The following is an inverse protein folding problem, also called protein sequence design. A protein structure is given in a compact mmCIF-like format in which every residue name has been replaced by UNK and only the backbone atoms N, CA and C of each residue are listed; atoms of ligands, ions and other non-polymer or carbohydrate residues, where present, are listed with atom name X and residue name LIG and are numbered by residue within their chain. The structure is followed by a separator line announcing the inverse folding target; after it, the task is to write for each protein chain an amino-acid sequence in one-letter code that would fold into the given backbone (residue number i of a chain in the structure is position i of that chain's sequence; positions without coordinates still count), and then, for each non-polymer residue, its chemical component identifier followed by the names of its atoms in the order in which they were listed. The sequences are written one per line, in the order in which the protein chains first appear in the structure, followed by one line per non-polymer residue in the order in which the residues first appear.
data_IF_056835433073
#
_entry.id   IF_056835433073
#
_cell.length_a   1.000
_cell.length_b   1.000
_cell.length_c   1.000
_cell.angle_alpha   90.00
_cell.angle_beta   90.00
_cell.angle_gamma   90.00
#
_symmetry.space_group_name_H-M   'P 1'
#
loop_
_entity.id
_entity.type
_entity.pdbx_description
1 polymer ?
#
# COMPACT_ATOMS: atom_id res chain seq x y z
N UNK A 1 -15.81 -31.17 -2.53
CA UNK A 1 -16.55 -30.01 -2.00
C UNK A 1 -15.69 -29.24 -1.23
N UNK A 2 -15.21 -28.24 -2.30
CA UNK A 2 -15.64 -27.09 -2.76
C UNK A 2 -15.83 -26.20 -1.19
N UNK A 3 -14.75 -25.24 -1.68
CA UNK A 3 -14.98 -24.18 -0.26
C UNK A 3 -14.07 -23.23 -0.72
N UNK A 4 -14.91 -22.21 -1.81
CA UNK A 4 -14.18 -20.62 -1.70
C UNK A 4 -15.64 -20.10 -2.99
N UNK A 5 -16.37 -19.25 -2.66
CA UNK A 5 -17.00 -18.45 -3.22
C UNK A 5 -16.65 -17.11 -2.24
N UNK A 6 -16.71 -15.83 -2.95
CA UNK A 6 -15.83 -14.61 -2.67
C UNK A 6 -16.85 -13.44 -3.73
N UNK A 7 -18.00 -13.32 -3.04
CA UNK A 7 -18.99 -11.85 -3.58
C UNK A 7 -18.23 -10.90 -3.28
N UNK A 8 -17.71 -9.85 -4.50
CA UNK A 8 -17.75 -8.50 -4.44
C UNK A 8 -19.22 -7.47 -5.10
N UNK A 9 -19.55 -7.65 -4.37
CA UNK A 9 -21.15 -6.28 -4.80
C UNK A 9 -20.09 -4.71 -4.43
N UNK A 10 -20.50 -3.98 -4.91
CA UNK A 10 -20.44 -2.44 -5.09
C UNK A 10 -21.37 -1.78 -6.01
N UNK A 11 -22.08 -0.55 -4.99
CA UNK A 11 -23.41 -0.21 -5.27
C UNK A 11 -23.66 0.90 -6.43
N UNK A 12 -24.61 0.70 -6.91
CA UNK A 12 -24.42 2.01 -8.09
C UNK A 12 -25.97 2.67 -7.00
N UNK A 13 -26.34 3.50 -6.88
CA UNK A 13 -26.93 4.92 -6.98
C UNK A 13 -26.52 5.59 -6.94
N UNK A 14 -26.43 6.45 -8.18
CA UNK A 14 -27.65 7.14 -9.01
C UNK A 14 -27.63 8.62 -7.87
N UNK A 15 -27.64 10.32 -8.67
CA UNK A 15 -28.13 11.45 -8.47
C UNK A 15 -28.36 11.95 -9.32
N UNK A 16 -29.24 12.19 -9.86
CA UNK A 16 -29.59 12.78 -11.37
C UNK A 16 -30.44 13.48 -10.64
N UNK A 17 -30.76 14.95 -11.48
CA UNK A 17 -32.06 16.10 -11.67
C UNK A 17 -31.30 17.36 -10.87
N UNK A 18 -31.04 18.25 -11.78
CA UNK A 18 -31.86 19.48 -11.90
C UNK A 18 -31.33 20.20 -13.22
N UNK A 19 -31.77 20.53 -14.33
CA UNK A 19 -31.90 21.18 -15.38
C UNK A 19 -32.89 22.02 -15.35
N UNK A 20 -32.45 23.40 -14.89
CA UNK A 20 -33.26 24.64 -15.65
C UNK A 20 -33.03 25.95 -15.52
N UNK A 21 -33.31 26.63 -16.39
CA UNK A 21 -33.55 28.21 -16.53
C UNK A 21 -31.96 28.89 -16.27
N UNK A 22 -32.01 29.96 -16.75
CA UNK A 22 -32.57 30.74 -17.92
C UNK A 22 -31.48 31.69 -18.87
N UNK A 23 -31.55 31.56 -20.12
CA UNK A 23 -30.71 33.10 -21.19
C UNK A 23 -31.76 34.06 -20.72
N UNK A 24 -31.46 35.14 -20.83
CA UNK A 24 -31.81 36.43 -20.95
C UNK A 24 -30.77 37.27 -21.16
N UNK A 25 -30.37 37.77 -22.68
CA UNK A 25 -29.59 38.60 -23.19
C UNK A 25 -30.75 40.13 -22.57
N UNK A 26 -29.79 40.81 -22.00
CA UNK A 26 -29.85 42.64 -22.60
C UNK A 26 -29.15 43.81 -21.71
N UNK A 27 -28.09 43.93 -22.30
CA UNK A 27 -27.85 45.42 -22.44
C UNK A 27 -27.39 46.34 -21.13
N UNK A 28 -26.34 46.80 -21.26
CA UNK A 28 -26.40 48.22 -20.27
C UNK A 28 -26.03 48.42 -19.21
N UNK A 29 -24.35 48.16 -19.12
CA UNK A 29 -23.39 49.21 -17.80
C UNK A 29 -22.31 50.11 -18.65
N UNK A 30 -22.33 51.09 -18.90
CA UNK A 30 -21.62 52.31 -18.82
C UNK A 30 -20.72 52.12 -17.42
N UNK A 31 -19.30 52.02 -17.28
CA UNK A 31 -18.78 52.57 -16.34
C UNK A 31 -18.92 52.29 -14.75
N UNK A 32 -18.55 51.09 -14.37
CA UNK A 32 -17.95 51.04 -13.15
C UNK A 32 -16.88 50.32 -12.80
N UNK A 33 -15.63 51.01 -12.58
CA UNK A 33 -14.45 50.74 -12.13
C UNK A 33 -14.94 50.46 -10.75
N UNK A 34 -14.69 49.02 -9.97
CA UNK A 34 -14.11 48.53 -8.82
C UNK A 34 -14.71 47.05 -8.42
N UNK A 35 -13.05 46.53 -8.32
CA UNK A 35 -13.07 45.08 -7.85
C UNK A 35 -14.09 44.55 -7.98
N UNK A 36 -14.05 42.94 -8.71
CA UNK A 36 -14.36 41.93 -8.57
C UNK A 36 -13.03 40.71 -9.06
N UNK A 37 -11.34 40.84 -8.12
CA UNK A 37 -10.96 39.39 -8.09
C UNK A 37 -11.83 38.22 -7.46
N UNK A 38 -12.56 37.82 -8.69
CA UNK A 38 -12.95 36.27 -8.39
C UNK A 38 -11.79 35.54 -8.60
N UNK A 39 -10.90 35.60 -6.88
CA UNK A 39 -9.95 34.55 -6.66
C UNK A 39 -10.98 33.37 -6.66
N UNK A 40 -10.36 32.67 -7.39
CA UNK A 40 -10.67 31.01 -7.73
C UNK A 40 -11.00 30.16 -5.98
N UNK A 41 -12.05 30.30 -5.87
CA UNK A 41 -12.91 30.04 -4.53
C UNK A 41 -12.16 28.46 -3.76
N UNK A 42 -11.87 27.41 -4.53
CA UNK A 42 -11.89 26.71 -3.78
C UNK A 42 -10.98 25.03 -4.31
N UNK A 43 -9.59 25.96 -4.52
CA UNK A 43 -8.23 25.10 -4.35
C UNK A 43 -7.32 24.86 -3.69
N UNK A 44 -7.87 24.53 -2.02
CA UNK A 44 -7.43 24.72 -1.15
C UNK A 44 -7.08 22.87 -1.63
N UNK A 45 -5.41 22.85 -0.67
CA UNK A 45 -4.48 21.67 -1.10
C UNK A 45 -4.38 21.35 -0.06
N UNK A 46 -4.33 19.99 0.66
CA UNK A 46 -4.07 19.59 1.94
C UNK A 46 -2.70 18.43 2.15
N UNK A 47 -2.02 18.01 2.70
CA UNK A 47 -0.83 17.31 2.72
C UNK A 47 -0.93 16.87 4.64
N UNK A 48 -0.51 15.58 4.68
CA UNK A 48 -0.20 15.07 6.09
C UNK A 48 0.98 15.28 6.43
N UNK A 49 0.86 15.52 7.54
CA UNK A 49 2.28 15.66 8.47
C UNK A 49 2.52 14.43 9.25
N UNK A 50 3.51 13.87 9.19
CA UNK A 50 3.85 12.54 9.33
C UNK A 50 5.48 12.71 10.52
N UNK A 51 5.10 11.80 11.33
CA UNK A 51 6.35 11.01 12.23
C UNK A 51 6.13 10.18 11.91
N UNK A 52 7.39 9.81 11.62
CA UNK A 52 8.27 7.84 11.24
C UNK A 52 7.22 7.31 10.44
N UNK A 53 6.13 7.85 9.53
CA UNK A 53 5.97 7.58 8.55
C UNK A 53 3.96 7.47 9.07
N UNK A 54 4.09 7.89 10.39
CA UNK A 54 2.67 7.64 10.82
C UNK A 54 2.02 9.20 10.49
N UNK A 55 0.61 8.99 9.92
CA UNK A 55 0.37 10.75 10.31
C UNK A 55 -0.49 11.30 11.09
N UNK A 56 -0.35 12.14 11.43
CA UNK A 56 -0.60 12.83 12.90
C UNK A 56 -1.96 13.89 12.09
N UNK A 57 -2.17 14.56 11.45
CA UNK A 57 -2.67 15.65 11.06
C UNK A 57 -2.94 16.33 9.52
N UNK A 58 -3.14 17.13 8.83
CA UNK A 58 -3.43 17.64 7.74
C UNK A 58 -3.53 18.91 7.79
N UNK A 59 -2.59 19.53 6.85
CA UNK A 59 -2.03 21.09 6.95
C UNK A 59 -2.43 21.67 5.33
N UNK A 60 -3.34 22.16 5.46
CA UNK A 60 -3.95 23.16 4.26
C UNK A 60 -2.94 23.89 3.47
N UNK A 61 -3.25 24.34 2.21
CA UNK A 61 -2.68 25.77 1.39
C UNK A 61 -3.94 25.87 0.35
N UNK A 62 -3.23 27.56 -0.48
CA UNK A 62 -3.68 27.43 -1.33
C UNK A 62 -3.06 26.87 -2.42
N UNK A 63 -3.90 26.32 -3.51
CA UNK A 63 -3.00 26.14 -4.77
C UNK A 63 -3.09 26.92 -5.70
N UNK A 64 -1.05 26.67 -6.38
CA UNK A 64 -0.90 27.83 -7.07
C UNK A 64 -0.18 29.60 -6.43
N UNK A 65 -0.15 29.49 -4.94
CA UNK A 65 0.37 30.38 -4.51
C UNK A 65 1.64 30.13 -4.28
N UNK A 66 2.25 30.77 -4.93
CA UNK A 66 3.91 31.04 -4.84
C UNK A 66 4.73 31.84 -4.08
N UNK A 67 5.40 31.83 -3.40
CA UNK A 67 6.31 32.76 -2.84
C UNK A 67 6.86 33.18 -3.62
N UNK A 68 7.16 34.87 -3.41
CA UNK A 68 8.48 35.59 -3.90
C UNK A 68 9.55 35.02 -3.97
N UNK A 69 10.10 34.32 -4.69
CA UNK A 69 11.72 34.30 -4.47
C UNK A 69 12.25 33.16 -5.01
N UNK A 70 13.51 32.87 -5.71
CA UNK A 70 13.46 31.72 -6.79
C UNK A 70 13.55 30.39 -6.44
N UNK A 71 12.18 29.88 -5.72
CA UNK A 71 11.91 28.55 -5.44
C UNK A 71 10.42 28.15 -5.92
N UNK A 72 10.15 27.44 -6.79
CA UNK A 72 9.30 26.69 -7.50
C UNK A 72 8.86 25.87 -6.82
N UNK A 73 8.56 26.09 -5.13
CA UNK A 73 8.21 25.11 -3.99
C UNK A 73 7.08 25.89 -3.78
N UNK A 74 5.69 24.81 -4.04
CA UNK A 74 4.56 25.19 -3.34
C UNK A 74 4.57 25.95 -1.62
N UNK A 75 3.56 26.31 -1.04
CA UNK A 75 3.90 27.06 0.33
C UNK A 75 3.43 25.91 1.59
N UNK A 76 2.72 24.62 0.58
CA UNK A 76 2.42 23.73 1.53
C UNK A 76 3.37 22.95 1.72
N UNK A 77 4.34 22.40 0.78
CA UNK A 77 5.91 21.52 0.98
C UNK A 77 6.40 22.42 2.03
N UNK A 78 6.67 24.13 2.10
CA UNK A 78 7.41 24.54 3.00
C UNK A 78 7.03 24.61 4.20
N UNK A 79 5.45 24.31 4.59
CA UNK A 79 5.04 23.90 5.43
C UNK A 79 4.84 22.52 6.27
N UNK A 80 5.05 22.02 5.13
CA UNK A 80 5.35 20.14 5.75
C UNK A 80 6.48 20.09 6.02
N UNK A 81 7.24 20.99 5.31
CA UNK A 81 8.83 20.18 5.50
C UNK A 81 8.95 21.06 7.33
N UNK A 82 8.68 22.08 7.17
CA UNK A 82 9.00 22.89 8.54
C UNK A 82 8.12 21.94 9.71
N UNK A 83 7.06 21.78 9.90
CA UNK A 83 6.41 20.94 10.85
C UNK A 83 7.19 19.58 10.86
N UNK A 84 7.32 18.80 9.98
CA UNK A 84 7.75 17.71 10.06
C UNK A 84 9.49 17.50 10.73
N UNK A 85 10.67 19.03 10.50
CA UNK A 85 11.69 19.06 10.62
C UNK A 85 12.15 19.73 12.26
N UNK A 86 10.35 20.45 12.60
CA UNK A 86 10.47 20.73 13.82
C UNK A 86 10.18 19.53 14.90
N UNK A 87 9.08 18.34 14.51
CA UNK A 87 8.80 17.11 15.34
C UNK A 87 10.07 16.54 15.25
N UNK A 88 11.15 16.58 14.07
CA UNK A 88 11.85 15.36 14.01
C UNK A 88 13.56 16.17 15.20
N UNK A 89 13.24 17.37 15.02
CA UNK A 89 13.96 18.11 15.79
C UNK A 89 14.08 18.12 17.40
N UNK A 90 12.55 18.10 17.69
CA UNK A 90 12.31 17.74 19.27
C UNK A 90 12.47 16.67 19.86
N UNK A 91 11.98 15.19 18.83
CA UNK A 91 12.66 14.27 19.04
C UNK A 91 14.02 13.33 18.95
N UNK A 92 15.09 14.03 18.40
CA UNK A 92 16.43 14.04 18.63
C UNK A 92 17.03 14.50 19.45
N UNK A 93 16.43 15.84 20.41
CA UNK A 93 16.99 16.56 21.24
C UNK A 93 16.62 15.88 22.35
N UNK A 94 16.02 14.48 22.41
CA UNK A 94 15.46 13.77 23.65
C UNK A 94 14.38 15.27 24.32
N UNK A 95 13.04 14.30 25.24
CA UNK A 95 12.54 15.44 26.02
C UNK A 95 12.20 13.92 27.71
N UNK A 96 11.85 14.39 28.49
CA UNK A 96 11.12 13.65 29.31
C UNK A 96 9.77 13.69 29.18
N UNK A 97 9.67 12.13 28.87
CA UNK A 97 8.24 11.59 28.28
C UNK A 97 7.30 12.06 29.36
N UNK A 98 7.39 11.56 30.34
CA UNK A 98 6.33 11.65 31.94
C UNK A 98 6.20 13.39 32.11
N UNK A 99 7.19 14.35 32.14
CA UNK A 99 6.59 15.57 32.07
C UNK A 99 6.85 16.09 30.90
N UNK A 100 6.94 15.92 29.63
CA UNK A 100 6.54 16.65 28.28
C UNK A 100 5.04 17.32 28.43
N UNK A 101 4.93 18.57 28.18
CA UNK A 101 3.45 19.54 27.99
C UNK A 101 3.89 20.21 26.83
N UNK A 102 2.47 20.10 25.93
CA UNK A 102 2.25 21.06 24.69
C UNK A 102 1.14 21.85 25.23
N UNK A 103 1.86 23.09 24.78
CA UNK A 103 0.78 24.63 25.22
C UNK A 103 0.36 25.38 23.60
N UNK A 104 -0.71 26.13 24.05
CA UNK A 104 -0.95 25.97 22.75
C UNK A 104 -1.15 27.96 23.40
N UNK A 105 -0.51 28.78 22.38
CA UNK A 105 -0.66 30.16 21.75
C UNK A 105 -0.72 30.40 20.68
N UNK A 106 -2.21 31.47 21.25
CA UNK A 106 -3.17 32.22 20.43
C UNK A 106 -2.88 33.27 19.55
N UNK A 107 -2.86 33.59 18.23
CA UNK A 107 -2.44 34.88 17.75
C UNK A 107 -3.16 35.28 16.57
N UNK A 108 -3.52 35.98 16.57
CA UNK A 108 -4.47 36.58 15.07
C UNK A 108 -5.03 35.83 13.76
N UNK A 109 -3.54 35.72 13.28
CA UNK A 109 -3.60 34.23 12.13
C UNK A 109 -3.11 32.93 12.23
N UNK A 110 -2.63 32.37 13.02
CA UNK A 110 -2.59 31.26 14.07
C UNK A 110 -2.41 30.75 15.06
N UNK A 111 -2.47 29.90 15.65
CA UNK A 111 -2.64 28.90 16.91
C UNK A 111 -1.01 28.11 16.66
N UNK A 112 -0.60 28.62 17.69
CA UNK A 112 0.88 27.84 17.52
C UNK A 112 0.46 26.92 18.55
N UNK A 113 1.71 25.89 18.38
CA UNK A 113 1.53 24.89 19.64
C UNK A 113 3.06 24.52 19.94
N UNK A 114 3.76 24.64 21.44
CA UNK A 114 4.83 24.39 21.51
C UNK A 114 4.80 23.40 22.59
N UNK A 115 6.09 22.74 22.59
CA UNK A 115 6.28 21.55 23.82
C UNK A 115 7.43 22.04 23.96
N UNK A 116 7.39 22.09 25.35
CA UNK A 116 8.26 21.86 26.92
C UNK A 116 8.42 20.32 27.90
N UNK A 117 9.39 20.81 28.52
CA UNK A 117 9.55 19.41 29.86
C UNK A 117 10.10 20.12 31.04
N UNK A 118 10.36 19.46 31.71
CA UNK A 118 10.87 20.13 32.96
C UNK A 118 12.32 20.22 32.70
N UNK A 119 13.17 19.81 31.90
CA UNK A 119 14.82 19.93 32.15
C UNK A 119 15.46 19.98 30.87
N UNK A 120 15.33 19.50 29.77
CA UNK A 120 16.07 19.61 28.46
C UNK A 120 15.16 20.30 27.26
N UNK A 121 13.92 20.40 27.16
CA UNK A 121 13.10 21.21 26.36
C UNK A 121 12.33 22.27 26.08
N UNK A 122 13.24 23.42 26.41
CA UNK A 122 12.82 25.28 26.31
C UNK A 122 11.97 25.62 25.23
N UNK A 123 10.57 25.16 25.38
CA UNK A 123 9.15 25.85 24.95
C UNK A 123 9.62 25.92 22.95
N UNK A 124 10.24 24.70 22.52
CA UNK A 124 10.15 24.37 21.45
C UNK A 124 8.75 24.53 20.47
N UNK A 125 8.74 25.24 19.31
CA UNK A 125 7.16 25.93 18.67
C UNK A 125 7.51 24.37 17.85
N UNK A 126 6.46 24.21 17.41
CA UNK A 126 6.34 22.61 16.94
C UNK A 126 5.64 22.67 15.80
N UNK A 127 4.39 23.23 15.78
CA UNK A 127 3.34 23.94 14.33
C UNK A 127 2.68 25.07 14.18
N UNK A 128 2.48 25.37 13.64
CA UNK A 128 1.24 26.88 13.43
C UNK A 128 0.12 26.38 12.51
N UNK A 129 -1.16 26.28 12.96
CA UNK A 129 -2.49 26.10 12.60
C UNK A 129 -3.02 27.24 12.28
N UNK A 130 -3.54 26.99 10.64
CA UNK A 130 -3.45 28.24 10.58
C UNK A 130 -5.43 28.09 10.07
N UNK A 131 -6.42 28.95 9.70
CA UNK A 131 -7.54 28.90 9.26
C UNK A 131 -7.93 28.10 7.74
N UNK A 132 -7.08 27.92 6.93
CA UNK A 132 -7.45 26.99 6.00
C UNK A 132 -6.97 25.58 6.34
N UNK A 133 -6.25 25.24 7.61
CA UNK A 133 -6.00 23.97 8.20
C UNK A 133 -7.49 24.01 9.49
N UNK A 134 -8.21 24.95 9.74
CA UNK A 134 -9.09 24.48 10.88
C UNK A 134 -10.32 24.11 9.58
N UNK A 135 -10.41 25.09 8.25
CA UNK A 135 -11.43 24.91 7.57
C UNK A 135 -11.74 23.66 6.55
N UNK A 136 -10.76 22.84 6.45
CA UNK A 136 -10.91 21.64 6.08
C UNK A 136 -11.53 20.65 6.89
N UNK A 137 -11.52 20.63 8.39
CA UNK A 137 -11.84 20.04 9.41
C UNK A 137 -12.68 20.83 10.00
N UNK A 138 -13.45 21.67 9.27
CA UNK A 138 -14.97 22.55 9.93
C UNK A 138 -14.91 22.65 11.37
N UNK A 139 -13.97 23.25 11.97
CA UNK A 139 -13.69 23.38 13.20
C UNK A 139 -13.32 24.54 13.78
N UNK A 140 -13.12 25.35 14.80
CA UNK A 140 -12.09 26.45 15.02
C UNK A 140 -10.69 25.84 14.66
N UNK A 141 -9.77 26.83 14.47
CA UNK A 141 -8.64 26.95 14.56
C UNK A 141 -8.09 26.44 16.64
N UNK A 142 -8.52 27.10 17.33
CA UNK A 142 -8.88 26.57 18.64
C UNK A 142 -8.85 24.96 18.95
N UNK A 143 -10.06 24.90 18.48
CA UNK A 143 -10.35 23.25 18.72
C UNK A 143 -9.60 22.12 18.07
N UNK A 144 -9.37 22.63 17.00
CA UNK A 144 -8.01 21.72 16.57
C UNK A 144 -7.23 21.66 16.86
N UNK A 145 -6.55 22.92 17.05
CA UNK A 145 -4.93 22.55 18.09
C UNK A 145 -5.32 21.41 18.97
N UNK A 146 -6.30 22.36 20.04
CA UNK A 146 -6.63 20.88 21.21
C UNK A 146 -6.50 19.69 20.84
N UNK A 147 -7.48 19.52 20.26
CA UNK A 147 -7.40 18.16 19.29
C UNK A 147 -6.17 17.22 18.76
N UNK A 148 -5.39 18.08 18.25
CA UNK A 148 -4.17 17.57 17.67
C UNK A 148 -3.28 17.30 18.47
N UNK A 149 -3.33 18.47 20.01
CA UNK A 149 -2.23 18.07 21.26
C UNK A 149 -2.40 16.93 21.79
N UNK A 150 -3.02 16.43 21.94
CA UNK A 150 -3.57 14.62 22.28
C UNK A 150 -2.58 13.67 21.59
N UNK A 151 -3.00 13.80 20.36
CA UNK A 151 -2.30 12.83 19.31
C UNK A 151 -0.97 13.33 19.25
N UNK A 152 -0.45 14.63 19.14
CA UNK A 152 1.21 14.74 18.87
C UNK A 152 1.58 13.98 19.71
N UNK A 153 1.08 14.54 21.15
CA UNK A 153 1.83 13.95 22.77
C UNK A 153 2.38 13.08 22.59
N UNK A 154 1.47 11.95 22.42
CA UNK A 154 1.33 10.40 22.02
C UNK A 154 1.72 10.37 20.86
N UNK A 155 1.59 10.68 19.67
CA UNK A 155 2.75 10.25 18.97
C UNK A 155 4.19 11.12 19.09
N UNK A 156 4.59 11.79 19.90
CA UNK A 156 6.23 12.15 20.09
C UNK A 156 6.86 11.12 21.13
N UNK A 157 5.94 11.22 22.35
CA UNK A 157 6.65 9.80 23.34
C UNK A 157 6.51 8.60 22.72
N UNK A 158 5.42 8.24 21.94
CA UNK A 158 5.97 6.86 21.47
C UNK A 158 7.35 6.85 20.32
N UNK A 159 7.40 8.14 19.33
CA UNK A 159 8.33 7.80 18.30
C UNK A 159 10.05 8.18 19.10
N UNK A 160 10.13 8.53 20.36
CA UNK A 160 10.97 8.86 21.24
C UNK A 160 11.45 7.43 22.17
N UNK A 161 9.87 6.89 22.46
CA UNK A 161 10.65 5.43 23.14
C UNK A 161 10.60 4.39 22.21
N UNK A 162 9.97 4.07 20.84
CA UNK A 162 10.88 3.25 19.85
C UNK A 162 12.20 3.47 19.20
N UNK A 163 12.85 4.86 19.79
CA UNK A 163 14.19 4.85 19.72
C UNK A 163 14.93 4.04 20.41
N UNK A 164 14.58 4.35 21.63
CA UNK A 164 15.69 3.61 23.29
C UNK A 164 15.92 2.16 23.04
N UNK A 165 17.27 2.05 23.32
CA UNK A 165 17.61 0.83 23.22
C UNK A 165 16.64 -0.72 23.58
N UNK A 166 16.31 -0.24 24.57
CA UNK A 166 15.22 -1.59 24.88
C UNK A 166 14.23 -1.88 24.20
N UNK A 167 13.63 -1.19 23.53
CA UNK A 167 12.67 -1.44 22.27
C UNK A 167 13.54 -1.82 21.46
N UNK A 168 14.69 -1.80 21.10
CA UNK A 168 15.05 -1.93 19.49
C UNK A 168 15.62 -2.79 19.85
N UNK A 169 16.00 -3.51 21.23
CA UNK A 169 16.57 -5.39 21.65
C UNK A 169 15.26 -5.79 21.67
N UNK A 170 14.31 -5.54 22.02
CA UNK A 170 12.88 -6.41 22.17
C UNK A 170 12.25 -6.48 20.47
N UNK A 171 12.74 -5.63 19.98
CA UNK A 171 12.30 -5.85 18.10
C UNK A 171 12.87 -6.65 17.76
N UNK A 172 14.33 -6.52 18.02
CA UNK A 172 15.74 -7.63 17.01
C UNK A 172 14.68 -8.98 17.48
N UNK A 173 14.79 -9.50 18.79
CA UNK A 173 14.01 -10.42 19.32
C UNK A 173 12.92 -10.88 18.43
N UNK A 174 11.83 -10.33 18.00
CA UNK A 174 11.22 -10.47 18.10
C UNK A 174 10.92 -10.61 15.91
N UNK A 175 11.82 -9.62 15.68
CA UNK A 175 12.21 -10.35 13.71
C UNK A 175 13.15 -10.91 14.10
N UNK A 176 13.58 -11.67 14.27
CA UNK A 176 14.60 -12.76 14.32
C UNK A 176 14.03 -14.33 14.65
N UNK A 177 12.52 -13.97 15.57
CA UNK A 177 11.41 -14.88 15.34
C UNK A 177 10.74 -14.86 13.88
N UNK A 178 10.65 -13.77 13.76
CA UNK A 178 9.62 -13.96 12.23
C UNK A 178 10.47 -14.21 11.29
N UNK A 179 11.86 -14.23 11.17
CA UNK A 179 12.90 -14.68 10.10
C UNK A 179 12.82 -16.18 10.34
N UNK A 180 13.32 -16.96 11.44
CA UNK A 180 12.94 -18.18 11.38
C UNK A 180 11.78 -18.82 11.16
N UNK A 181 10.57 -18.00 11.82
CA UNK A 181 8.96 -18.44 11.12
C UNK A 181 8.98 -18.40 9.61
N UNK A 182 9.46 -17.56 8.92
CA UNK A 182 9.62 -17.56 7.46
C UNK A 182 10.42 -18.32 6.77
N UNK A 183 11.72 -18.78 7.53
CA UNK A 183 12.46 -19.78 6.67
C UNK A 183 11.66 -21.14 6.78
N UNK A 184 11.11 -21.44 8.05
CA UNK A 184 10.43 -22.31 8.63
C UNK A 184 9.35 -22.86 7.51
N UNK A 185 8.46 -21.46 6.80
CA UNK A 185 7.49 -21.75 6.13
C UNK A 185 8.34 -22.24 5.05
N UNK A 186 8.97 -21.85 4.35
CA UNK A 186 9.60 -21.49 3.38
C UNK A 186 10.06 -22.89 2.96
N UNK A 187 10.56 -23.66 4.23
CA UNK A 187 11.03 -25.04 4.02
C UNK A 187 10.17 -25.83 3.80
N UNK A 188 8.86 -25.83 4.58
CA UNK A 188 7.76 -26.57 4.13
C UNK A 188 6.83 -25.96 3.23
N UNK A 189 6.72 -25.61 2.23
CA UNK A 189 6.33 -25.42 1.08
C UNK A 189 7.46 -26.15 -0.18
N UNK A 190 8.63 -25.62 0.27
CA UNK A 190 9.79 -26.47 -0.66
C UNK A 190 9.69 -28.14 -0.40
N UNK A 191 9.63 -28.45 0.72
CA UNK A 191 9.16 -29.86 1.16
C UNK A 191 7.67 -30.33 0.52
N UNK A 192 6.70 -29.81 0.65
CA UNK A 192 5.46 -29.98 -0.24
C UNK A 192 5.80 -30.46 -1.58
N UNK A 193 6.38 -28.83 -2.46
CA UNK A 193 6.48 -29.16 -4.26
C UNK A 193 7.27 -30.17 -4.06
N UNK A 194 8.71 -30.52 -3.34
CA UNK A 194 9.18 -31.84 -3.94
C UNK A 194 8.25 -32.86 -4.07
N UNK A 195 7.44 -33.01 -2.66
CA UNK A 195 6.55 -34.45 -2.78
C UNK A 195 6.15 -34.47 -4.11
N UNK A 196 5.02 -33.32 -4.38
CA UNK A 196 4.05 -33.36 -5.09
C UNK A 196 4.80 -33.81 -6.90
N UNK A 197 6.11 -32.98 -7.01
CA UNK A 197 6.61 -33.40 -8.00
C UNK A 197 7.32 -34.78 -7.87
N UNK A 198 7.34 -35.13 -6.83
CA UNK A 198 8.06 -36.79 -7.25
C UNK A 198 6.97 -37.82 -7.24
N UNK A 199 5.74 -37.40 -6.76
CA UNK A 199 4.98 -38.24 -7.57
C UNK A 199 4.20 -38.00 -8.78
N UNK A 200 4.43 -37.03 -9.13
CA UNK A 200 4.42 -37.03 -10.54
C UNK A 200 4.99 -37.04 -11.71
N UNK A 201 6.85 -37.37 -11.12
CA UNK A 201 7.52 -38.13 -12.02
C UNK A 201 7.27 -39.24 -12.19
N UNK A 202 7.27 -40.27 -10.88
CA UNK A 202 6.67 -41.70 -10.45
C UNK A 202 5.43 -41.91 -11.54
N UNK A 203 4.56 -40.77 -11.63
CA UNK A 203 2.96 -41.71 -12.41
C UNK A 203 3.44 -41.19 -13.88
N UNK A 204 4.66 -40.44 -14.27
CA UNK A 204 4.67 -40.09 -15.41
C UNK A 204 6.04 -41.09 -16.38
N UNK A 205 6.99 -41.67 -15.14
CA UNK A 205 7.48 -43.10 -15.72
C UNK A 205 6.35 -44.40 -15.83
N UNK A 206 5.45 -44.25 -15.02
CA UNK A 206 4.53 -45.00 -15.41
C UNK A 206 3.76 -45.87 -17.09
N UNK A 207 3.30 -44.14 -16.77
CA UNK A 207 2.98 -43.94 -18.37
C UNK A 207 3.59 -44.08 -19.05
N UNK A 208 4.31 -43.49 -19.26
CA UNK A 208 5.94 -43.99 -20.47
C UNK A 208 6.05 -45.26 -20.50
N UNK A 209 6.58 -46.54 -19.61
CA UNK A 209 6.39 -47.63 -19.32
C UNK A 209 5.32 -48.58 -19.78
N UNK A 210 3.86 -48.18 -19.65
CA UNK A 210 3.00 -48.41 -20.16
C UNK A 210 3.18 -48.22 -22.08
N UNK A 211 3.65 -46.71 -22.40
CA UNK A 211 3.44 -46.53 -23.96
C UNK A 211 4.47 -47.72 -24.64
N UNK A 212 5.49 -47.60 -23.61
CA UNK A 212 6.51 -48.67 -24.28
C UNK A 212 6.23 -50.43 -24.77
N UNK A 213 5.06 -50.57 -24.16
CA UNK A 213 4.12 -51.83 -24.05
C UNK A 213 3.26 -51.80 -25.26
N UNK A 214 2.95 -51.09 -26.24
CA UNK A 214 1.71 -50.26 -26.65
C UNK A 214 1.76 -50.85 -28.16
N UNK A 215 3.06 -50.70 -28.60
CA UNK A 215 3.63 -51.04 -30.37
C UNK A 215 3.39 -52.30 -30.78
N UNK A 216 2.83 -53.39 -29.59
CA UNK A 216 2.23 -54.67 -30.48
C UNK A 216 1.07 -54.52 -30.96
N UNK A 217 0.43 -53.46 -30.36
CA UNK A 217 -1.26 -53.62 -30.73
C UNK A 217 -1.48 -53.32 -32.19
N UNK A 218 -0.70 -51.96 -32.57
CA UNK A 218 -0.43 -51.35 -33.49
C UNK A 218 0.01 -51.97 -34.55
N UNK A 219 0.75 -53.36 -34.89
CA UNK A 219 1.31 -54.44 -35.87
C UNK A 219 0.64 -55.27 -36.16
N UNK A 220 -0.44 -55.34 -35.39
CA UNK A 220 -1.61 -56.33 -35.49
C UNK A 220 -2.78 -56.05 -36.01
N UNK A 221 -3.33 -54.66 -35.88
CA UNK A 221 -4.37 -54.20 -36.36
C UNK A 221 -3.76 -53.81 -37.64
N UNK A 222 -2.53 -52.84 -38.13
CA UNK A 222 -2.36 -53.32 -39.79
C UNK A 222 -2.77 -54.55 -40.50
N UNK A 223 -2.95 -55.57 -39.84
CA UNK A 223 -3.31 -56.84 -41.05
C UNK A 223 -5.14 -56.59 -41.10
N UNK A 224 -5.64 -56.25 -41.00
CA UNK A 224 -6.57 -56.62 -41.10
C UNK A 224 -7.16 -55.00 -41.08
N UNK A 225 -7.37 -54.27 -42.41
CA UNK A 225 -8.49 -53.53 -42.93
C UNK A 225 -9.71 -53.72 -43.35
N UNK A 226 -10.95 -53.67 -42.49
CA UNK A 226 -11.73 -53.05 -43.67
C UNK A 226 -13.20 -52.66 -42.55
N UNK A 227 -13.07 -50.86 -42.95
CA UNK A 227 -14.56 -50.32 -42.66
C UNK A 227 -15.47 -49.48 -41.80
N UNK A 228 -15.90 -48.85 -41.80
CA UNK A 228 -17.10 -48.09 -40.73
C UNK A 228 -16.36 -47.63 -39.70
N UNK A 229 -16.38 -46.50 -39.19
CA UNK A 229 -15.99 -46.01 -37.61
C UNK A 229 -15.88 -43.97 -37.87
N UNK A 230 -16.60 -43.61 -36.75
CA UNK A 230 -16.60 -41.96 -36.75
C UNK A 230 -15.01 -41.58 -36.60
N UNK A 231 -14.35 -40.70 -36.67
CA UNK A 231 -12.86 -39.87 -36.58
C UNK A 231 -12.88 -40.04 -34.64
N UNK A 232 -12.84 -41.43 -34.38
CA UNK A 232 -12.66 -41.44 -33.23
C UNK A 232 -11.01 -41.20 -32.87
N UNK A 233 -10.68 -40.00 -32.19
CA UNK A 233 -9.73 -39.18 -32.24
C UNK A 233 -8.42 -40.54 -31.78
N UNK A 234 -7.63 -40.78 -32.58
CA UNK A 234 -6.18 -41.77 -31.94
C UNK A 234 -5.86 -41.83 -30.95
N UNK A 235 -6.01 -42.70 -30.14
CA UNK A 235 -5.16 -43.00 -28.72
C UNK A 235 -4.24 -42.36 -28.75
N UNK A 236 -3.68 -42.49 -29.42
CA UNK A 236 -2.04 -41.30 -29.47
C UNK A 236 -2.29 -39.74 -29.19
N UNK A 237 -3.70 -38.92 -29.53
CA UNK A 237 -4.54 -38.09 -30.10
C UNK A 237 -4.77 -37.24 -28.89
N UNK A 238 -5.35 -38.32 -28.41
CA UNK A 238 -6.36 -38.42 -26.84
C UNK A 238 -5.12 -38.43 -25.92
N UNK A 239 -3.80 -38.77 -26.38
CA UNK A 239 -2.89 -39.04 -25.12
C UNK A 239 -2.43 -37.61 -25.34
N UNK A 240 -2.14 -37.24 -26.35
CA UNK A 240 -1.41 -35.92 -26.97
C UNK A 240 -1.78 -34.56 -25.86
N UNK A 241 -3.76 -34.30 -25.97
CA UNK A 241 -4.27 -33.45 -25.52
C UNK A 241 -4.39 -34.03 -23.64
N UNK A 242 -4.44 -34.79 -23.42
CA UNK A 242 -3.81 -35.06 -22.24
C UNK A 242 -2.86 -34.82 -21.29
N UNK A 243 -1.89 -34.94 -22.20
CA UNK A 243 -0.54 -34.82 -21.72
C UNK A 243 -0.57 -32.78 -21.68
N UNK A 244 -0.77 -32.32 -22.66
CA UNK A 244 -0.73 -31.06 -22.87
C UNK A 244 -1.57 -30.36 -21.52
N UNK A 245 -2.36 -30.98 -21.54
CA UNK A 245 -3.52 -30.42 -20.09
C UNK A 245 -3.11 -30.47 -18.69
N UNK A 246 -2.13 -32.02 -18.42
CA UNK A 246 -1.43 -32.15 -16.99
C UNK A 246 -0.05 -31.05 -17.41
N UNK A 247 0.83 -30.68 -18.14
CA UNK A 247 1.71 -29.96 -18.69
C UNK A 247 1.39 -28.63 -18.20
N UNK A 248 0.39 -27.81 -18.61
CA UNK A 248 0.12 -26.89 -18.36
C UNK A 248 -0.40 -26.63 -16.93
N UNK A 249 -1.25 -27.32 -16.39
CA UNK A 249 -1.80 -27.42 -14.74
C UNK A 249 -0.37 -27.63 -13.90
N UNK A 250 0.54 -28.31 -14.03
CA UNK A 250 1.91 -28.65 -13.41
C UNK A 250 2.86 -26.84 -13.64
N UNK A 251 2.57 -26.16 -14.92
CA UNK A 251 3.77 -24.90 -15.06
C UNK A 251 3.11 -23.74 -14.51
N UNK A 252 1.93 -24.11 -14.11
CA UNK A 252 0.94 -23.03 -13.13
C UNK A 252 1.34 -23.20 -11.96
N UNK A 253 0.87 -24.26 -11.19
CA UNK A 253 1.13 -24.80 -9.89
C UNK A 253 2.39 -24.42 -9.53
N UNK A 254 3.28 -24.74 -10.34
CA UNK A 254 5.02 -24.17 -10.25
C UNK A 254 4.89 -22.50 -10.12
N UNK A 255 4.93 -22.20 -10.87
CA UNK A 255 4.32 -20.47 -11.09
C UNK A 255 3.69 -19.63 -9.51
N UNK A 256 2.59 -20.55 -9.69
CA UNK A 256 1.63 -20.12 -8.19
C UNK A 256 2.08 -20.02 -6.97
N UNK A 257 3.41 -21.44 -6.90
CA UNK A 257 4.15 -21.91 -5.35
C UNK A 257 5.42 -20.62 -5.72
N UNK A 258 5.65 -20.31 -6.78
CA UNK A 258 7.16 -19.27 -6.56
C UNK A 258 6.27 -18.37 -6.00
N UNK A 259 5.55 -17.38 -6.95
CA UNK A 259 4.55 -15.98 -6.50
C UNK A 259 4.31 -16.43 -5.21
N UNK A 260 3.55 -17.51 -4.11
CA UNK A 260 3.80 -17.29 -2.75
C UNK A 260 4.61 -17.32 -2.07
N UNK A 261 5.86 -17.58 -2.47
CA UNK A 261 6.84 -17.46 -1.55
C UNK A 261 7.42 -16.17 -2.05
N UNK A 262 7.63 -15.36 -2.82
CA UNK A 262 7.91 -13.62 -3.18
C UNK A 262 6.70 -12.74 -2.29
N UNK A 263 5.74 -13.59 -2.41
CA UNK A 263 4.43 -12.69 -1.51
C UNK A 263 5.09 -12.75 0.05
N UNK A 264 5.35 -14.14 -0.03
CA UNK A 264 5.41 -14.60 1.92
C UNK A 264 6.87 -13.61 2.07
N UNK A 265 8.06 -13.30 1.38
CA UNK A 265 8.87 -12.81 1.66
C UNK A 265 9.14 -11.44 1.53
N UNK A 266 7.85 -10.73 0.53
CA UNK A 266 7.92 -9.31 1.04
C UNK A 266 6.55 -8.66 2.11
N UNK A 267 6.12 -9.52 1.97
CA UNK A 267 5.14 -9.73 3.68
C UNK A 267 5.90 -9.44 4.83
N UNK A 268 6.59 -10.56 4.50
CA UNK A 268 7.45 -10.76 5.96
C UNK A 268 8.86 -9.97 5.92
N UNK A 269 9.62 -9.23 4.67
CA UNK A 269 10.40 -8.24 4.75
C UNK A 269 9.85 -6.63 5.76
N UNK A 270 8.58 -6.68 4.96
CA UNK A 270 7.63 -5.34 4.98
C UNK A 270 7.15 -5.78 6.62
N UNK A 271 6.40 -6.28 7.13
CA UNK A 271 6.72 -6.45 8.69
C UNK A 271 7.79 -6.23 9.17
N UNK A 272 8.86 -6.98 8.66
CA UNK A 272 10.23 -6.31 9.73
C UNK A 272 10.69 -5.18 9.64
N UNK A 273 10.55 -4.54 8.67
CA UNK A 273 10.51 -3.12 8.58
C UNK A 273 9.59 -2.17 9.62
N UNK A 274 8.40 -2.33 9.03
CA UNK A 274 7.66 -1.80 9.75
C UNK A 274 7.88 -1.28 11.42
N UNK A 275 8.08 -2.31 12.04
CA UNK A 275 8.62 -2.21 13.67
C UNK A 275 9.77 -1.23 13.97
N UNK A 276 11.03 -1.04 13.49
CA UNK A 276 12.33 -0.15 13.25
C UNK A 276 11.85 1.05 12.94
N UNK A 277 11.73 2.13 13.77
CA UNK A 277 11.49 3.78 13.21
C UNK A 277 12.10 3.85 11.83
N UNK A 278 13.52 3.44 11.74
CA UNK A 278 14.34 4.17 11.12
C UNK A 278 14.04 3.57 9.64
N UNK A 279 13.68 2.33 9.69
CA UNK A 279 13.57 1.07 7.90
C UNK A 279 12.02 1.54 7.78
N UNK A 280 11.22 1.79 8.80
CA UNK A 280 10.00 2.39 8.11
C UNK A 280 9.62 3.33 6.48
N UNK A 281 10.66 4.36 6.55
CA UNK A 281 10.43 4.83 5.00
C UNK A 281 10.86 3.48 4.23
N UNK A 282 11.90 2.98 3.97
CA UNK A 282 12.04 1.82 3.38
C UNK A 282 10.64 0.39 3.24
N UNK A 283 10.06 0.72 4.58
CA UNK A 283 8.61 -0.17 4.24
C UNK A 283 7.81 0.11 3.25
N UNK A 284 7.53 1.63 3.34
CA UNK A 284 6.31 2.69 2.45
C UNK A 284 7.11 2.44 1.00
N UNK A 285 8.10 2.33 1.19
CA UNK A 285 8.82 2.05 -0.83
C UNK A 285 8.80 0.64 -0.87
N UNK A 286 8.66 -0.39 -0.06
CA UNK A 286 8.85 -1.76 -0.61
C UNK A 286 7.38 -2.29 -0.81
N UNK A 287 6.34 -1.71 -0.21
CA UNK A 287 4.93 -1.98 -0.52
C UNK A 287 4.08 -0.90 -1.35
N UNK A 288 4.71 0.04 -1.96
CA UNK A 288 4.46 0.41 -3.07
C UNK A 288 5.11 -0.05 -4.49
N UNK A 289 6.72 -0.95 -4.11
CA UNK A 289 6.77 -1.31 -5.30
C UNK A 289 6.41 -3.12 -5.51
N UNK A 290 5.82 -3.08 -4.12
CA UNK A 290 5.21 -4.89 -4.28
C UNK A 290 4.06 -4.74 -4.82
N UNK A 291 3.07 -3.84 -4.37
CA UNK A 291 2.28 -3.36 -5.47
C UNK A 291 2.10 -4.14 -7.41
N UNK A 292 2.84 -2.66 -7.73
CA UNK A 292 3.17 -2.58 -9.14
C UNK A 292 3.46 -4.31 -9.52
N UNK A 293 4.85 -5.44 -8.46
CA UNK A 293 4.87 -6.53 -8.96
C UNK A 293 3.84 -7.52 -8.76
N UNK A 294 3.21 -7.32 -8.12
CA UNK A 294 2.11 -8.20 -8.06
C UNK A 294 0.50 -8.24 -8.97
N UNK A 295 0.84 -6.80 -9.65
CA UNK A 295 0.20 -6.86 -10.67
C UNK A 295 0.55 -7.44 -12.23
N UNK A 296 2.06 -6.97 -12.34
CA UNK A 296 2.88 -7.71 -13.15
C UNK A 296 2.96 -9.50 -13.14
N UNK A 297 2.90 -9.42 -12.08
CA UNK A 297 3.02 -11.44 -11.93
C UNK A 297 1.68 -11.78 -12.10
N UNK A 298 0.92 -11.15 -11.80
CA UNK A 298 -1.34 -11.48 -11.70
C UNK A 298 -1.37 -11.40 -13.26
N UNK A 299 -0.74 -10.87 -14.19
CA UNK A 299 -1.28 -10.34 -15.37
C UNK A 299 -0.39 -11.50 -16.18
N UNK A 300 0.89 -11.45 -15.47
CA UNK A 300 1.48 -12.99 -16.50
C UNK A 300 1.05 -14.52 -16.11
N UNK A 301 0.01 -14.75 -14.62
CA UNK A 301 -0.08 -15.49 -14.25
C UNK A 301 -1.47 -15.73 -15.14
N UNK A 302 -2.83 -14.66 -15.32
CA UNK A 302 -3.75 -14.88 -16.44
C UNK A 302 -3.31 -15.20 -17.62
N UNK A 303 -2.63 -14.70 -18.46
CA UNK A 303 -1.98 -15.08 -19.69
C UNK A 303 -1.22 -16.61 -19.92
N UNK A 304 -1.25 -17.24 -18.72
CA UNK A 304 -0.90 -18.37 -18.81
C UNK A 304 -1.67 -19.83 -18.30
N UNK A 305 -2.90 -19.10 -18.32
CA UNK A 305 -3.95 -20.27 -17.86
C UNK A 305 -4.67 -20.38 -19.24
#
# INVERSE_FOLDING_TARGET
MSLLTLIIIINKADLALSQTSETLQNNNIENITQVNSLTSLNNIVYKPIKIDGREIFKVAAIAGQQIQGNSNTSPLNIRVRLYENNLRQTIKNCFDADTLKLTLEVRENQTLIFASDAEELKNQELIAITDLDAQIHGISREDLANQIIGFMRDALIRAQRERQPDYLFRQILISTGIILALIFLSFLISILQKYYLKKYQKLQKLIEGLKLSYPQIDELRNQQQLSTLKPELTIGQKQQLIWEQQQNKNSFFRSLLQVTHIILWLCGIGWILGNFPYSRWLQIFLVSYAMVLTTIIGTYLIIKI
#
